data_IF_793195182657
#
_entry.id   IF_793195182657
#
_cell.length_a   1.000
_cell.length_b   1.000
_cell.length_c   1.000
_cell.angle_alpha   90.00
_cell.angle_beta   90.00
_cell.angle_gamma   90.00
#
_symmetry.space_group_name_H-M   'P 1'
#
loop_
_entity.id
_entity.type
_entity.pdbx_description
1 polymer ?
#
# COMPACT_ATOMS: atom_id res chain seq x y z
N UNK A 1 13.04 -14.76 -29.25
CA UNK A 1 12.94 -14.90 -27.90
C UNK A 1 11.45 -13.74 -26.90
N UNK A 2 10.32 -14.40 -27.20
CA UNK A 2 9.70 -13.44 -26.51
C UNK A 2 9.97 -14.04 -24.79
N UNK A 3 10.29 -13.07 -23.97
CA UNK A 3 10.50 -13.56 -22.58
C UNK A 3 9.12 -13.65 -22.39
N UNK A 4 8.20 -14.52 -22.19
CA UNK A 4 7.06 -14.64 -21.92
C UNK A 4 6.91 -14.00 -20.32
N UNK A 5 5.69 -13.05 -19.51
CA UNK A 5 5.79 -12.53 -18.56
C UNK A 5 5.60 -14.07 -17.14
N UNK A 6 5.73 -15.12 -17.65
CA UNK A 6 5.63 -16.33 -16.64
C UNK A 6 6.88 -16.61 -15.53
N UNK A 7 7.88 -15.87 -16.59
CA UNK A 7 9.45 -15.91 -16.08
C UNK A 7 9.75 -15.16 -15.01
N UNK A 8 8.48 -14.29 -14.95
CA UNK A 8 8.94 -13.05 -13.70
C UNK A 8 8.53 -13.54 -12.36
N UNK A 9 8.94 -13.43 -11.71
CA UNK A 9 8.60 -14.04 -10.17
C UNK A 9 7.91 -12.56 -9.02
N UNK A 10 6.40 -13.09 -9.23
CA UNK A 10 5.84 -11.78 -8.52
C UNK A 10 5.59 -12.56 -7.50
N UNK A 11 6.41 -13.37 -6.71
CA UNK A 11 6.03 -14.02 -4.94
C UNK A 11 6.32 -12.73 -3.92
N UNK A 12 6.87 -11.80 -4.58
CA UNK A 12 6.64 -10.47 -3.50
C UNK A 12 5.24 -9.84 -3.53
N UNK A 13 4.60 -10.01 -3.96
CA UNK A 13 3.36 -9.24 -4.00
C UNK A 13 2.48 -9.88 -3.15
N UNK A 14 2.47 -11.60 -3.32
CA UNK A 14 2.12 -12.65 -2.24
C UNK A 14 2.37 -12.22 -0.35
N UNK A 15 3.69 -11.71 -0.49
CA UNK A 15 4.89 -11.57 0.90
C UNK A 15 4.06 -10.03 1.38
N UNK A 16 3.53 -9.29 0.34
CA UNK A 16 3.19 -8.24 0.88
C UNK A 16 1.64 -8.07 0.89
N UNK A 17 0.89 -9.36 0.57
CA UNK A 17 -0.45 -9.11 0.65
C UNK A 17 -1.10 -8.65 -0.19
N UNK A 18 -0.48 -8.41 -0.97
CA UNK A 18 -1.21 -7.12 -2.71
C UNK A 18 -2.01 -8.53 -4.07
N UNK A 19 -2.80 -9.34 -3.09
CA UNK A 19 -3.06 -10.36 -3.96
C UNK A 19 -4.46 -9.95 -4.17
N UNK A 20 -4.99 -9.78 -5.53
CA UNK A 20 -7.04 -9.37 -5.23
C UNK A 20 -7.09 -8.03 -5.85
N UNK A 21 -8.18 -7.53 -5.29
CA UNK A 21 -8.79 -6.23 -5.36
C UNK A 21 -8.14 -5.80 -4.14
N UNK A 22 -7.24 -4.57 -3.62
CA UNK A 22 -6.95 -4.06 -2.75
C UNK A 22 -8.45 -2.55 -2.44
N UNK A 23 -8.21 -2.27 -1.33
CA UNK A 23 -8.88 -1.17 -1.11
C UNK A 23 -8.16 0.23 -0.84
N UNK A 24 -8.88 1.17 -1.69
CA UNK A 24 -7.59 2.33 -1.52
C UNK A 24 -8.10 3.43 -0.26
N UNK A 25 -8.32 2.59 0.70
CA UNK A 25 -9.53 4.03 2.11
C UNK A 25 -9.34 2.68 2.92
N UNK A 26 -8.38 3.32 4.50
CA UNK A 26 -8.31 2.85 5.51
C UNK A 26 -8.60 3.73 6.88
N UNK A 27 -9.37 3.50 7.47
CA UNK A 27 -10.01 3.89 8.60
C UNK A 27 -9.79 3.25 10.04
N UNK A 28 -8.73 2.95 10.52
CA UNK A 28 -8.65 1.86 11.06
C UNK A 28 -9.12 0.61 11.02
N UNK A 29 -9.57 0.06 9.76
CA UNK A 29 -10.19 -1.10 9.40
C UNK A 29 -10.35 -0.54 7.52
N UNK A 30 -10.27 -1.18 6.45
CA UNK A 30 -10.21 -1.38 5.44
C UNK A 30 -12.00 -0.97 4.99
N UNK A 31 -11.81 0.21 4.51
CA UNK A 31 -13.05 -0.03 3.50
C UNK A 31 -13.59 -0.80 2.37
N UNK A 32 -14.79 -0.99 1.70
CA UNK A 32 -15.14 -1.19 1.51
C UNK A 32 -15.50 -0.66 0.21
N UNK A 33 -14.62 0.40 -0.53
CA UNK A 33 -14.84 1.34 -1.73
C UNK A 33 -15.87 1.59 -2.26
N UNK A 34 -16.34 2.81 -3.07
CA UNK A 34 -17.79 2.87 -3.38
C UNK A 34 -16.84 3.35 -5.13
N UNK A 35 -15.47 3.94 -5.24
CA UNK A 35 -15.10 4.45 -6.54
C UNK A 35 -14.78 3.54 -7.45
N UNK A 36 -14.62 3.96 -8.39
CA UNK A 36 -14.65 3.25 -9.78
C UNK A 36 -13.31 2.31 -9.42
N UNK A 37 -12.67 1.09 -10.18
CA UNK A 37 -11.77 0.23 -9.86
C UNK A 37 -10.42 1.02 -11.01
N UNK A 38 -9.15 1.05 -10.27
CA UNK A 38 -8.26 1.55 -10.85
C UNK A 38 -6.81 0.10 -11.42
N UNK A 39 -6.53 0.02 -12.29
CA UNK A 39 -5.87 -1.34 -12.53
C UNK A 39 -4.23 -0.70 -12.79
N UNK A 40 -3.44 -0.95 -11.73
CA UNK A 40 -1.73 -0.55 -12.15
C UNK A 40 -1.11 -1.27 -12.96
N UNK A 41 0.15 -1.27 -13.85
CA UNK A 41 0.34 -1.54 -14.53
C UNK A 41 2.10 -0.99 -14.48
N UNK A 42 3.05 -2.01 -14.47
CA UNK A 42 4.13 -1.89 -14.45
C UNK A 42 4.76 -0.96 -16.13
N UNK A 43 5.38 -0.08 -15.83
CA UNK A 43 5.84 0.74 -17.06
C UNK A 43 7.46 0.10 -17.84
N UNK A 44 7.20 -1.18 -17.38
CA UNK A 44 8.80 -2.11 -17.87
C UNK A 44 8.09 -2.52 -19.27
N UNK A 45 6.95 -3.15 -18.40
CA UNK A 45 6.54 -4.39 -19.74
C UNK A 45 4.90 -3.92 -20.07
N UNK A 46 4.28 -3.43 -19.44
CA UNK A 46 2.92 -3.33 -19.35
C UNK A 46 2.06 -4.30 -18.58
N UNK A 47 2.69 -4.53 -18.28
CA UNK A 47 1.93 -6.36 -17.12
C UNK A 47 1.10 -5.78 -15.89
N UNK A 48 -0.19 -5.81 -15.92
CA UNK A 48 -0.73 -5.53 -14.57
C UNK A 48 -0.19 -6.05 -13.33
N UNK A 49 -0.01 -5.04 -13.19
CA UNK A 49 0.72 -5.60 -11.25
C UNK A 49 -0.84 -5.89 -10.36
N UNK A 50 -1.71 -5.00 -10.13
CA UNK A 50 -2.72 -4.99 -9.11
C UNK A 50 -4.12 -4.17 -9.82
N UNK A 51 -4.67 -4.35 -8.51
CA UNK A 51 -6.21 -3.33 -8.98
C UNK A 51 -6.46 -2.90 -7.25
N UNK A 52 -6.43 -1.32 -7.54
CA UNK A 52 -7.45 -0.68 -6.58
C UNK A 52 -8.98 -0.30 -6.62
N UNK A 53 -9.57 -0.48 -5.41
CA UNK A 53 -11.00 -0.12 -5.71
C UNK A 53 -11.01 1.68 -4.62
N UNK A 54 -10.90 2.63 -5.86
CA UNK A 54 -11.19 4.12 -5.41
C UNK A 54 -11.85 4.31 -3.95
N UNK A 55 -11.59 5.62 -3.59
CA UNK A 55 -12.51 5.63 -2.56
C UNK A 55 -13.10 7.03 -3.14
N UNK A 56 -14.76 6.90 -2.94
CA UNK A 56 -15.53 8.32 -3.95
C UNK A 56 -15.19 9.26 -2.44
N UNK A 57 -15.91 10.02 -2.55
CA UNK A 57 -16.38 11.31 -1.64
C UNK A 57 -16.48 11.27 -0.24
N UNK A 58 -17.79 10.14 0.02
CA UNK A 58 -18.21 9.42 0.98
C UNK A 58 -16.98 8.55 1.79
N UNK A 59 -16.25 7.77 1.44
CA UNK A 59 -15.42 7.10 2.04
C UNK A 59 -14.55 8.18 2.37
N UNK A 60 -13.90 9.19 1.38
CA UNK A 60 -13.11 10.12 1.77
C UNK A 60 -13.61 10.88 3.40
N UNK A 61 -14.93 11.51 3.18
CA UNK A 61 -15.61 11.78 4.67
C UNK A 61 -15.31 10.74 5.47
N UNK A 62 -15.48 9.64 5.68
CA UNK A 62 -15.24 8.63 6.95
C UNK A 62 -13.75 8.82 7.19
N UNK A 63 -13.15 8.63 5.97
CA UNK A 63 -11.67 8.53 6.47
C UNK A 63 -11.00 9.87 7.53
N UNK A 64 -11.69 10.66 6.62
CA UNK A 64 -10.90 12.14 7.18
C UNK A 64 -11.93 12.05 8.89
N UNK A 65 -13.03 12.20 9.51
CA UNK A 65 -13.91 12.21 10.44
C UNK A 65 -13.08 10.90 11.62
N UNK A 66 -12.43 10.18 10.99
CA UNK A 66 -12.19 8.66 11.87
C UNK A 66 -10.72 9.23 11.90
N UNK A 67 -9.78 9.88 11.43
CA UNK A 67 -8.12 10.69 11.71
C UNK A 67 -8.30 11.58 12.13
N UNK A 68 -9.63 12.64 12.63
CA UNK A 68 -10.00 13.44 13.49
C UNK A 68 -9.68 12.79 14.68
N UNK A 69 -10.75 12.50 14.74
CA UNK A 69 -11.20 11.07 15.99
C UNK A 69 -9.79 10.61 16.85
N UNK A 70 -9.08 10.10 16.01
CA UNK A 70 -7.61 9.44 16.14
C UNK A 70 -6.99 10.68 16.74
N UNK A 71 -6.59 11.54 15.95
CA UNK A 71 -5.68 12.76 16.37
C UNK A 71 -6.51 13.54 17.56
N UNK A 72 -7.22 13.46 17.91
CA UNK A 72 -7.69 14.01 19.45
C UNK A 72 -6.93 13.26 20.71
N UNK A 73 -7.25 12.02 20.46
CA UNK A 73 -6.44 10.91 20.93
C UNK A 73 -4.85 10.85 20.89
N UNK A 74 -4.43 10.79 19.98
CA UNK A 74 -2.73 10.77 19.63
C UNK A 74 -2.26 12.38 20.17
N UNK A 75 -2.95 13.36 19.83
CA UNK A 75 -2.00 14.46 20.54
C UNK A 75 -1.65 14.22 22.13
N UNK A 76 -2.41 13.60 22.99
CA UNK A 76 -2.20 13.21 24.50
C UNK A 76 -1.27 12.70 24.95
N UNK A 77 -0.81 11.58 23.57
CA UNK A 77 0.41 10.74 23.63
C UNK A 77 1.40 11.49 23.95
N UNK A 78 2.36 11.32 24.72
CA UNK A 78 3.36 11.98 24.93
C UNK A 78 4.91 11.69 24.05
N UNK A 79 5.28 12.68 23.56
CA UNK A 79 6.29 12.45 22.61
C UNK A 79 7.46 11.30 22.32
N UNK A 80 7.66 10.47 23.40
CA UNK A 80 8.78 9.54 23.59
C UNK A 80 7.83 8.82 22.83
N UNK A 81 6.78 8.62 23.42
CA UNK A 81 5.90 7.14 23.09
C UNK A 81 5.65 7.45 21.78
N UNK A 82 5.07 8.52 20.97
CA UNK A 82 5.17 8.52 19.76
C UNK A 82 6.00 8.33 18.68
N UNK A 83 7.53 8.97 19.25
CA UNK A 83 8.02 8.23 18.72
C UNK A 83 8.88 6.78 18.46
N UNK A 84 8.07 6.15 19.28
CA UNK A 84 8.69 4.65 20.10
C UNK A 84 7.75 4.05 18.72
N UNK A 85 6.43 4.69 18.38
CA UNK A 85 5.53 4.28 17.54
C UNK A 85 6.00 4.13 15.86
N UNK A 86 6.72 5.18 15.94
CA UNK A 86 6.90 5.95 14.48
C UNK A 86 8.79 4.83 14.22
N UNK A 87 9.33 4.45 15.39
CA UNK A 87 10.39 3.24 15.24
C UNK A 87 9.93 1.64 15.16
N UNK A 88 8.66 1.53 15.00
CA UNK A 88 8.14 0.16 15.06
C UNK A 88 7.48 0.27 14.01
N UNK A 89 7.36 1.32 13.31
CA UNK A 89 6.43 1.22 12.00
C UNK A 89 8.07 1.24 11.07
N UNK A 90 8.89 1.87 11.75
CA UNK A 90 10.36 1.75 10.51
C UNK A 90 11.11 -0.33 10.18
N UNK A 91 11.05 -0.36 12.05
CA UNK A 91 10.97 -2.03 11.80
C UNK A 91 10.54 -2.63 11.04
N UNK A 92 9.42 -2.63 10.93
CA UNK A 92 7.90 -3.47 9.80
C UNK A 92 8.15 -3.15 8.55
N UNK A 93 8.70 -2.19 8.25
CA UNK A 93 8.92 -1.63 6.80
C UNK A 93 10.68 -2.67 6.65
N UNK A 94 11.42 -2.22 7.38
CA UNK A 94 12.46 -2.91 7.42
C UNK A 94 12.59 -4.65 7.04
N UNK A 95 11.57 -5.20 7.68
CA UNK A 95 11.28 -6.60 7.50
C UNK A 95 10.99 -6.84 6.35
N UNK A 96 10.24 -6.45 5.54
CA UNK A 96 9.20 -6.17 4.42
C UNK A 96 10.50 -5.42 3.13
N UNK A 97 11.61 -5.15 3.66
CA UNK A 97 12.82 -4.41 2.56
C UNK A 97 12.48 -4.60 0.89
N UNK A 98 13.27 -6.05 0.74
CA UNK A 98 13.21 -6.53 0.00
C UNK A 98 12.14 -6.91 -0.86
N UNK A 99 10.85 -7.35 -0.43
CA UNK A 99 9.35 -7.00 -1.06
C UNK A 99 8.66 -5.74 -1.95
N UNK A 100 9.17 -5.05 -1.03
CA UNK A 100 8.73 -3.45 -1.18
C UNK A 100 9.59 -2.88 -1.85
N UNK A 101 11.09 -3.40 -2.41
CA UNK A 101 11.75 -2.50 -3.22
C UNK A 101 11.79 -3.26 -4.69
N UNK A 102 11.68 -4.74 -4.54
CA UNK A 102 10.45 -5.05 -5.67
C UNK A 102 9.62 -4.34 -5.95
N UNK A 103 8.45 -4.49 -5.28
CA UNK A 103 7.22 -3.24 -6.00
C UNK A 103 7.38 -1.95 -6.39
N UNK A 104 8.57 -1.18 -5.96
CA UNK A 104 8.92 -0.11 -6.07
C UNK A 104 9.43 -0.23 -7.53
N UNK A 105 10.38 -1.23 -8.10
CA UNK A 105 10.91 -1.17 -9.30
C UNK A 105 10.26 -1.92 -10.35
N UNK A 106 9.10 -2.22 -10.22
CA UNK A 106 8.55 -2.70 -10.70
C UNK A 106 7.37 -1.29 -11.29
N UNK A 107 6.90 -0.46 -10.18
CA UNK A 107 5.70 0.07 -10.02
C UNK A 107 6.54 1.30 -10.87
N UNK A 108 7.45 1.39 -10.61
CA UNK A 108 8.35 2.93 -10.95
C UNK A 108 9.22 2.49 -12.38
N UNK A 109 9.40 1.57 -12.75
CA UNK A 109 10.38 0.93 -13.51
C UNK A 109 12.03 1.56 -13.06
N UNK A 110 12.09 0.95 -12.06
CA UNK A 110 13.65 1.69 -11.15
C UNK A 110 14.10 0.11 -11.35
N UNK A 111 15.76 0.46 -11.34
CA UNK A 111 16.48 -0.30 -11.12
C UNK A 111 16.39 -1.01 -9.71
N UNK A 112 16.52 -2.10 -9.32
CA UNK A 112 16.79 -2.99 -7.87
C UNK A 112 18.18 -3.29 -7.84
N UNK A 113 18.42 -2.70 -6.72
CA UNK A 113 19.34 -3.09 -6.22
C UNK A 113 19.43 -3.92 -5.02
#
# INVERSE_FOLDING_TARGET
MTTTTSDIDLSFLEELGLTGLQSGAYCGQWLSCSGKELDVFSPADGSKIGTIKQANADDYETVVAAAHEAFLRWREVPAPIRGEFVRRIGEEMRKSKAALGKLVSWEMGKIHQ
#
